data_IF_638806125410
#
_entry.id   IF_638806125410
#
_cell.length_a   1.000
_cell.length_b   1.000
_cell.length_c   1.000
_cell.angle_alpha   90.00
_cell.angle_beta   90.00
_cell.angle_gamma   90.00
#
_symmetry.space_group_name_H-M   'P 1'
#
loop_
_entity.id
_entity.type
_entity.pdbx_description
1 polymer ?
#
# COMPACT_ATOMS: atom_id res chain seq x y z
N UNK A 1 -25.26 1.52 -7.79
CA UNK A 1 -24.26 0.36 -7.50
C UNK A 1 -24.39 -0.05 -5.97
N UNK A 2 -23.99 0.79 -4.88
CA UNK A 2 -23.98 0.65 -3.69
C UNK A 2 -25.68 0.69 -2.99
N UNK A 3 -26.10 1.63 -3.76
CA UNK A 3 -27.44 1.61 -3.28
C UNK A 3 -28.55 0.58 -3.88
N UNK A 4 -28.61 -0.14 -4.70
CA UNK A 4 -29.11 -0.82 -5.69
C UNK A 4 -29.21 -2.51 -5.17
N UNK A 5 -27.80 -2.90 -4.26
CA UNK A 5 -27.50 -3.62 -3.68
C UNK A 5 -27.53 -3.99 -2.15
N UNK A 6 -27.87 -2.68 -1.48
CA UNK A 6 -28.27 -2.59 -0.20
C UNK A 6 -26.95 -3.15 0.73
N UNK A 7 -25.77 -2.61 0.06
CA UNK A 7 -24.24 -2.60 1.01
C UNK A 7 -24.14 -1.42 1.29
N UNK A 8 -24.84 -0.55 1.94
CA UNK A 8 -24.97 0.75 2.21
C UNK A 8 -24.48 0.78 3.59
N UNK A 9 -24.38 0.01 4.47
CA UNK A 9 -23.82 -0.14 6.03
C UNK A 9 -22.47 -0.79 5.91
N UNK A 10 -21.91 -1.08 4.55
CA UNK A 10 -20.78 -1.77 4.96
C UNK A 10 -19.35 -0.23 4.71
N UNK A 11 -19.60 0.47 5.58
CA UNK A 11 -18.38 1.79 5.42
C UNK A 11 -17.17 1.45 4.48
N UNK A 12 -16.72 0.39 4.94
CA UNK A 12 -15.27 -0.31 3.93
C UNK A 12 -15.72 0.03 2.03
N UNK A 13 -17.11 -0.87 1.83
CA UNK A 13 -17.33 -0.50 0.72
C UNK A 13 -18.01 0.84 0.04
N UNK A 14 -18.09 1.51 0.98
CA UNK A 14 -18.78 2.45 0.69
C UNK A 14 -17.36 3.16 0.45
N UNK A 15 -16.52 3.50 1.23
CA UNK A 15 -15.21 4.17 1.18
C UNK A 15 -14.53 3.99 -0.23
N UNK A 16 -14.35 2.68 -0.37
CA UNK A 16 -13.83 2.18 -1.65
C UNK A 16 -14.65 2.66 -2.78
N UNK A 17 -15.74 2.54 -2.68
CA UNK A 17 -16.83 2.67 -3.86
C UNK A 17 -16.87 4.70 -4.16
N UNK A 18 -16.40 5.15 -3.23
CA UNK A 18 -16.46 6.81 -3.33
C UNK A 18 -15.12 6.97 -4.59
N UNK A 19 -14.02 6.19 -3.58
CA UNK A 19 -12.80 6.30 -4.47
C UNK A 19 -12.95 6.03 -5.91
N UNK A 20 -13.54 5.46 -6.49
CA UNK A 20 -13.73 4.43 -8.09
C UNK A 20 -13.50 6.03 -8.62
N UNK A 21 -13.96 7.10 -8.87
CA UNK A 21 -13.24 7.81 -9.92
C UNK A 21 -11.89 8.27 -10.09
N UNK A 22 -11.14 7.82 -9.39
CA UNK A 22 -9.81 6.69 -9.23
C UNK A 22 -8.85 5.94 -10.06
N UNK A 23 -10.04 5.09 -10.00
CA UNK A 23 -9.76 3.31 -10.49
C UNK A 23 -9.26 3.25 -11.79
N UNK A 24 -9.58 4.32 -12.96
CA UNK A 24 -9.22 4.49 -14.22
C UNK A 24 -8.61 5.75 -14.55
N UNK A 25 -7.56 5.55 -15.53
CA UNK A 25 -6.37 6.78 -15.91
C UNK A 25 -7.28 7.54 -16.82
N UNK A 26 -8.05 7.44 -17.41
CA UNK A 26 -8.93 8.79 -17.82
C UNK A 26 -9.75 9.56 -17.23
N UNK A 27 -9.99 9.15 -15.50
CA UNK A 27 -10.56 10.22 -14.53
C UNK A 27 -9.30 10.87 -13.82
N UNK A 28 -8.09 10.68 -13.91
CA UNK A 28 -7.23 11.36 -13.18
C UNK A 28 -6.01 11.56 -13.86
N UNK A 29 -6.19 11.98 -16.01
CA UNK A 29 -5.46 12.78 -16.80
C UNK A 29 -5.06 13.85 -16.24
N UNK A 30 -6.17 14.81 -15.65
CA UNK A 30 -5.97 16.39 -15.35
C UNK A 30 -5.70 16.92 -13.75
N UNK A 31 -4.91 15.36 -13.50
CA UNK A 31 -4.23 15.62 -11.97
C UNK A 31 -3.23 16.20 -12.21
N UNK A 32 -2.64 16.72 -11.53
CA UNK A 32 -0.87 17.01 -11.26
C UNK A 32 -0.83 16.37 -10.26
N UNK A 33 0.31 14.87 -11.14
CA UNK A 33 1.49 13.89 -10.09
C UNK A 33 2.75 14.24 -9.73
N UNK A 34 3.03 15.44 -9.77
CA UNK A 34 4.28 16.33 -9.41
C UNK A 34 5.67 14.98 -10.20
N UNK A 35 5.47 14.78 -11.32
CA UNK A 35 6.47 13.76 -11.75
C UNK A 35 6.70 12.28 -11.42
N UNK A 36 5.35 11.92 -10.67
CA UNK A 36 5.41 10.61 -9.72
C UNK A 36 4.09 9.81 -10.60
N UNK A 37 4.40 8.68 -11.65
CA UNK A 37 4.50 7.45 -12.04
C UNK A 37 3.79 6.68 -10.86
N UNK A 38 2.21 5.85 -11.31
CA UNK A 38 1.26 5.04 -10.92
C UNK A 38 3.01 3.83 -10.53
N UNK A 39 3.26 3.60 -11.79
CA UNK A 39 4.67 2.41 -12.04
C UNK A 39 5.49 2.54 -10.50
N UNK A 40 5.99 4.02 -10.27
CA UNK A 40 6.89 4.15 -9.34
C UNK A 40 6.48 3.78 -8.24
N UNK A 41 5.28 3.53 -7.56
CA UNK A 41 4.76 2.96 -6.52
C UNK A 41 4.80 1.84 -6.20
N UNK A 42 4.36 1.29 -7.58
CA UNK A 42 4.32 -0.29 -7.68
C UNK A 42 6.10 -0.75 -7.96
N UNK A 43 6.81 -0.13 -8.41
CA UNK A 43 8.41 -0.33 -8.41
C UNK A 43 8.91 -0.09 -7.14
N UNK A 44 8.44 0.33 -6.25
CA UNK A 44 8.80 0.38 -4.30
C UNK A 44 8.61 -0.30 -4.24
N UNK A 45 6.55 -0.59 -3.97
CA UNK A 45 6.56 -1.63 -3.62
C UNK A 45 6.99 -3.03 -3.97
N UNK A 46 7.25 -3.55 -5.17
CA UNK A 46 8.16 -4.52 -5.53
C UNK A 46 9.29 -4.92 -5.08
N UNK A 47 9.84 -3.89 -5.12
CA UNK A 47 11.39 -3.59 -4.50
C UNK A 47 11.71 -3.55 -3.23
N UNK A 48 10.45 -3.48 -2.26
CA UNK A 48 9.87 -3.49 -0.92
C UNK A 48 9.98 -5.36 -0.82
N UNK A 49 9.29 -5.63 -1.90
CA UNK A 49 8.90 -7.32 -1.17
C UNK A 49 9.71 -8.47 -1.95
N UNK A 50 10.60 -8.02 -3.02
CA UNK A 50 11.89 -8.68 -3.44
C UNK A 50 12.31 -9.41 -2.36
N UNK A 51 13.10 -9.73 -2.01
CA UNK A 51 13.91 -9.92 -0.69
C UNK A 51 12.82 -11.12 0.21
N UNK A 52 11.73 -11.04 0.33
CA UNK A 52 10.43 -11.53 0.59
C UNK A 52 9.81 -12.77 -0.08
N UNK A 53 9.65 -12.30 -1.65
CA UNK A 53 8.58 -12.96 -2.30
C UNK A 53 9.46 -13.78 -3.83
N UNK A 54 9.27 -14.82 -3.60
CA UNK A 54 10.04 -15.82 -5.34
C UNK A 54 8.59 -15.83 -6.18
N UNK A 55 9.25 -16.10 -7.38
CA UNK A 55 8.09 -15.84 -8.55
C UNK A 55 7.30 -17.40 -8.09
N UNK A 56 7.87 -18.63 -7.08
CA UNK A 56 6.96 -19.90 -6.43
C UNK A 56 6.33 -19.50 -5.71
N UNK A 57 6.25 -17.96 -4.52
CA UNK A 57 5.88 -18.28 -3.48
C UNK A 57 3.98 -18.49 -3.23
N UNK A 58 3.56 -19.43 -2.85
CA UNK A 58 2.20 -19.81 -2.61
C UNK A 58 1.12 -18.43 -1.51
N UNK A 59 0.20 -18.42 -2.11
CA UNK A 59 -0.67 -17.02 -1.24
C UNK A 59 -0.28 -17.43 0.21
N UNK A 60 -0.45 -18.27 0.46
CA UNK A 60 -0.34 -18.90 2.01
C UNK A 60 1.46 -18.48 2.47
N UNK A 61 2.63 -18.46 1.71
CA UNK A 61 3.47 -18.37 1.82
C UNK A 61 3.19 -16.63 1.65
N UNK A 62 2.79 -16.04 1.57
CA UNK A 62 2.71 -14.64 0.78
C UNK A 62 2.29 -14.06 2.20
N UNK A 63 0.94 -14.02 2.68
CA UNK A 63 0.26 -13.67 3.75
C UNK A 63 1.43 -13.74 5.02
N UNK A 64 2.73 -14.60 4.70
CA UNK A 64 3.41 -15.00 6.52
C UNK A 64 4.31 -14.10 6.16
N UNK A 65 5.04 -13.66 4.65
CA UNK A 65 5.65 -12.80 4.60
C UNK A 65 5.11 -11.42 4.25
N UNK A 66 4.16 -11.12 3.94
CA UNK A 66 4.06 -10.05 4.28
C UNK A 66 3.42 -9.23 5.75
N UNK A 67 3.34 -10.07 6.52
CA UNK A 67 2.99 -9.80 8.07
C UNK A 67 4.96 -10.23 8.84
N UNK A 68 5.60 -10.91 8.11
CA UNK A 68 7.35 -10.51 8.67
C UNK A 68 8.07 -9.74 8.18
N UNK A 69 7.41 -8.93 6.56
CA UNK A 69 8.07 -7.26 6.60
C UNK A 69 7.55 -6.78 6.80
N UNK A 70 6.14 -6.69 7.30
CA UNK A 70 5.54 -5.29 7.75
C UNK A 70 6.22 -5.22 9.50
N UNK A 71 6.27 -6.54 10.15
CA UNK A 71 7.15 -6.30 11.30
C UNK A 71 8.47 -5.79 11.16
N UNK A 72 9.72 -6.20 10.43
CA UNK A 72 10.77 -5.75 10.53
C UNK A 72 10.93 -4.20 10.02
N UNK A 73 9.97 -3.62 9.08
CA UNK A 73 9.30 -2.30 9.00
C UNK A 73 9.33 -1.62 10.37
N UNK A 74 8.37 -2.21 10.76
CA UNK A 74 7.93 -1.30 12.34
C UNK A 74 9.29 -1.39 13.23
N UNK A 75 9.83 -2.15 13.25
CA UNK A 75 11.03 -2.24 14.13
C UNK A 75 11.97 -1.15 13.88
N UNK A 76 12.59 -1.31 12.37
CA UNK A 76 13.22 -0.27 11.85
C UNK A 76 12.86 1.24 12.23
N UNK A 77 11.34 1.39 11.62
CA UNK A 77 10.69 2.65 12.46
C UNK A 77 11.40 2.87 13.59
N UNK A 78 10.88 2.16 14.37
CA UNK A 78 11.37 2.49 15.63
C UNK A 78 12.95 2.55 16.42
N UNK A 79 13.94 1.52 15.48
CA UNK A 79 15.21 1.96 15.91
C UNK A 79 15.34 3.32 15.52
N UNK A 80 14.90 3.54 14.21
CA UNK A 80 15.27 5.03 13.37
C UNK A 80 14.71 6.10 14.72
N UNK A 81 13.51 6.27 14.41
CA UNK A 81 12.91 7.32 15.54
C UNK A 81 13.89 7.28 17.00
N UNK A 82 14.18 5.97 17.80
CA UNK A 82 14.98 5.96 18.72
C UNK A 82 16.46 6.50 18.59
N UNK A 83 16.95 6.35 17.76
CA UNK A 83 18.00 7.16 17.30
C UNK A 83 17.74 8.37 16.79
N UNK A 84 17.22 8.52 16.30
CA UNK A 84 16.93 10.40 16.04
C UNK A 84 16.18 11.37 17.08
N UNK A 85 16.29 10.32 18.59
CA UNK A 85 15.94 11.73 19.50
C UNK A 85 16.83 11.48 20.53
N UNK A 86 17.82 10.47 20.08
CA UNK A 86 19.36 10.11 20.62
C UNK A 86 20.64 10.30 20.34
N UNK A 87 20.38 10.69 19.29
CA UNK A 87 21.54 11.03 17.99
C UNK A 87 22.18 12.65 18.69
N UNK A 88 23.14 12.48 19.08
CA UNK A 88 23.95 13.97 19.83
C UNK A 88 24.07 14.41 18.36
N UNK A 89 23.98 16.04 18.15
CA UNK A 89 24.27 16.49 16.81
C UNK A 89 25.67 16.54 16.18
#
# INVERSE_FOLDING_TARGET
MIEDHHIKDNSWLNSLYEDHHRWVLVFVKDMFWAGMSTTQRIESMNAYFDDYLASKTTLKQFIHQYENALRNKHEKEALEDFNSFHSIP
#
